data_IF_372321376339
#
_entry.id   IF_372321376339
#
_cell.length_a   1.000
_cell.length_b   1.000
_cell.length_c   1.000
_cell.angle_alpha   90.00
_cell.angle_beta   90.00
_cell.angle_gamma   90.00
#
_symmetry.space_group_name_H-M   'P 1'
#
loop_
_entity.id
_entity.type
_entity.pdbx_description
1 polymer ?
#
# COMPACT_ATOMS: atom_id res chain seq x y z
N UNK A 1 15.65 -62.40 79.80
CA UNK A 1 15.16 -61.93 78.96
C UNK A 1 13.45 -62.80 78.72
N UNK A 2 12.77 -62.73 78.86
CA UNK A 2 11.72 -63.47 79.07
C UNK A 2 11.47 -64.31 77.65
N UNK A 3 11.41 -65.16 77.90
CA UNK A 3 10.47 -66.56 76.49
C UNK A 3 9.18 -66.18 76.47
N UNK A 4 9.20 -65.23 75.49
CA UNK A 4 7.43 -65.26 75.05
C UNK A 4 6.62 -66.41 74.50
N UNK A 5 6.11 -67.26 75.44
CA UNK A 5 5.78 -68.51 74.76
C UNK A 5 4.06 -68.18 74.15
N UNK A 6 4.02 -68.40 72.66
CA UNK A 6 3.91 -68.27 71.59
C UNK A 6 2.63 -68.98 71.49
N UNK A 7 1.59 -69.52 71.33
CA UNK A 7 0.25 -71.17 71.63
C UNK A 7 1.09 -71.53 70.25
N UNK A 8 0.55 -72.28 70.63
CA UNK A 8 0.27 -73.01 68.58
C UNK A 8 -0.50 -72.29 67.94
N UNK A 9 -2.27 -71.61 69.11
CA UNK A 9 -3.33 -71.15 68.38
C UNK A 9 -2.85 -69.38 67.80
N UNK A 10 -1.87 -69.04 68.34
CA UNK A 10 -1.39 -67.28 68.29
C UNK A 10 -0.64 -68.49 67.29
N UNK A 11 0.44 -68.80 66.82
CA UNK A 11 0.97 -69.01 65.50
C UNK A 11 0.52 -69.36 64.35
N UNK A 12 -1.09 -69.95 64.28
CA UNK A 12 -1.71 -69.97 63.16
C UNK A 12 -2.55 -68.82 62.90
N UNK A 13 -3.51 -67.98 63.85
CA UNK A 13 -3.32 -67.00 63.36
C UNK A 13 -2.46 -65.53 63.21
N UNK A 14 -1.52 -66.09 63.64
CA UNK A 14 -0.74 -65.07 63.16
C UNK A 14 -0.36 -65.24 61.50
N UNK A 15 0.12 -66.42 61.10
CA UNK A 15 0.07 -67.47 60.08
C UNK A 15 -0.91 -67.19 59.24
N UNK A 16 -2.12 -67.08 59.37
CA UNK A 16 -3.19 -66.72 59.09
C UNK A 16 -3.49 -64.71 58.56
N UNK A 17 -2.88 -64.16 59.05
CA UNK A 17 -3.21 -62.83 59.53
C UNK A 17 -2.25 -61.91 58.49
N UNK A 18 -0.71 -62.83 58.24
CA UNK A 18 0.13 -62.56 57.12
C UNK A 18 -0.33 -63.17 55.64
N UNK A 19 -0.70 -64.34 55.44
CA UNK A 19 -1.07 -64.55 54.33
C UNK A 19 -2.62 -63.76 53.85
N UNK A 20 -3.06 -63.50 54.88
CA UNK A 20 -4.77 -62.83 54.52
C UNK A 20 -4.01 -61.12 54.19
N UNK A 21 -3.33 -60.73 55.04
CA UNK A 21 -2.53 -59.61 54.61
C UNK A 21 -2.11 -59.14 53.29
N UNK A 22 -1.28 -60.38 52.66
CA UNK A 22 -0.37 -60.24 51.27
C UNK A 22 -1.39 -60.63 49.97
N UNK A 23 -2.29 -61.32 50.29
CA UNK A 23 -3.47 -61.44 49.48
C UNK A 23 -4.27 -60.19 49.51
N UNK A 24 -4.56 -59.44 50.17
CA UNK A 24 -5.28 -58.21 49.91
C UNK A 24 -3.76 -57.18 49.46
N UNK A 25 -2.66 -57.00 50.00
CA UNK A 25 -2.01 -56.26 49.06
C UNK A 25 -1.87 -56.84 47.56
N UNK A 26 -1.66 -57.95 47.55
CA UNK A 26 -1.60 -58.66 45.91
C UNK A 26 -2.65 -57.89 45.17
N UNK A 27 -3.62 -57.94 45.78
CA UNK A 27 -5.10 -57.48 45.09
C UNK A 27 -5.47 -56.76 45.38
N UNK A 28 -4.97 -55.75 45.83
CA UNK A 28 -4.71 -53.92 45.89
C UNK A 28 -3.91 -54.16 44.71
N UNK A 29 -2.44 -54.72 44.76
CA UNK A 29 -1.54 -53.77 43.43
C UNK A 29 -1.85 -54.64 42.62
N UNK A 30 -2.78 -55.52 42.16
CA UNK A 30 -3.34 -56.12 40.75
C UNK A 30 -4.47 -55.38 40.28
N UNK A 31 -4.99 -54.58 41.08
CA UNK A 31 -6.58 -53.56 41.42
C UNK A 31 -5.82 -52.41 41.01
N UNK A 32 -5.00 -52.05 41.08
CA UNK A 32 -4.08 -50.48 40.81
C UNK A 32 -3.75 -50.42 39.37
N UNK A 33 -2.63 -51.62 39.07
CA UNK A 33 -2.15 -52.06 37.71
C UNK A 33 -3.22 -52.44 36.71
N UNK A 34 -5.04 -52.22 37.45
CA UNK A 34 -5.44 -52.38 36.07
C UNK A 34 -6.44 -50.91 35.61
N UNK A 35 -5.69 -49.97 36.29
CA UNK A 35 -6.16 -48.85 37.10
C UNK A 35 -5.39 -47.89 35.87
N UNK A 36 -3.70 -48.04 35.53
CA UNK A 36 -2.60 -47.52 35.06
C UNK A 36 -3.24 -46.60 33.75
N UNK A 37 -2.88 -45.04 33.76
CA UNK A 37 -3.31 -44.81 32.45
C UNK A 37 -2.30 -43.63 32.39
N UNK A 38 -2.26 -42.99 30.42
CA UNK A 38 -1.44 -41.82 30.65
C UNK A 38 -2.24 -41.36 29.61
N UNK A 39 -2.01 -40.02 29.91
CA UNK A 39 -2.78 -38.65 29.09
C UNK A 39 -1.67 -38.06 28.72
N UNK A 40 -1.50 -37.77 27.26
CA UNK A 40 -0.61 -36.96 26.85
C UNK A 40 -1.31 -35.84 26.63
N UNK A 41 -1.14 -34.71 26.58
CA UNK A 41 -2.50 -33.51 25.90
C UNK A 41 -0.94 -32.37 25.29
N UNK A 42 -1.18 -32.32 23.91
CA UNK A 42 -0.43 -31.43 23.02
C UNK A 42 -1.31 -30.04 22.82
N UNK A 43 -0.54 -29.07 22.80
CA UNK A 43 -1.45 -27.74 22.50
C UNK A 43 -0.30 -27.46 21.16
N UNK A 44 -1.27 -27.87 19.89
CA UNK A 44 -0.20 -27.52 18.43
C UNK A 44 0.02 -26.17 18.44
N UNK A 45 1.27 -25.81 17.41
CA UNK A 45 1.15 -24.23 17.49
C UNK A 45 0.49 -24.15 15.82
N UNK A 46 0.01 -23.11 15.80
CA UNK A 46 -0.81 -22.91 14.52
C UNK A 46 0.16 -22.24 13.26
N UNK A 47 0.25 -22.78 12.32
CA UNK A 47 0.97 -22.87 11.42
C UNK A 47 0.75 -21.96 9.86
N UNK A 48 1.30 -21.14 9.30
CA UNK A 48 0.60 -20.17 8.09
C UNK A 48 0.27 -21.14 6.90
N UNK A 49 -0.81 -20.59 6.12
CA UNK A 49 -0.54 -21.06 5.01
C UNK A 49 -1.54 -20.26 4.34
N UNK A 50 -1.21 -20.33 3.41
CA UNK A 50 -1.59 -19.22 2.09
C UNK A 50 -1.94 -20.15 0.43
N UNK A 51 -3.62 -19.93 0.02
CA UNK A 51 -3.63 -19.99 -1.48
C UNK A 51 -3.45 -18.94 -2.77
N UNK A 52 -3.12 -19.23 -3.93
CA UNK A 52 -2.75 -18.47 -4.79
C UNK A 52 -3.12 -19.21 -5.47
N UNK A 53 -4.51 -18.59 -6.37
CA UNK A 53 -5.31 -19.62 -7.65
C UNK A 53 -5.91 -18.37 -8.56
N UNK A 54 -6.20 -19.01 -9.33
CA UNK A 54 -6.94 -18.24 -10.82
C UNK A 54 -8.43 -18.54 -10.19
N UNK A 55 -9.27 -17.50 -10.41
CA UNK A 55 -11.11 -18.25 -11.09
C UNK A 55 -11.57 -17.33 -11.74
N UNK A 56 -12.66 -18.37 -12.38
CA UNK A 56 -13.06 -17.34 -13.55
C UNK A 56 -14.56 -16.67 -13.08
N UNK A 57 -15.00 -15.83 -14.01
CA UNK A 57 -16.10 -14.82 -13.30
C UNK A 57 -16.70 -15.05 -15.05
N UNK A 58 -18.29 -15.44 -15.20
CA UNK A 58 -19.00 -15.42 -16.35
C UNK A 58 -20.46 -14.80 -15.45
N UNK A 59 -20.75 -14.09 -16.79
CA UNK A 59 -22.37 -13.75 -16.64
C UNK A 59 -23.04 -14.70 -16.64
N UNK A 60 -23.44 -15.87 -17.27
CA UNK A 60 -24.45 -16.83 -17.40
C UNK A 60 -23.10 -18.39 -17.33
N UNK A 61 -22.80 -18.97 -16.68
CA UNK A 61 -22.12 -19.75 -16.40
C UNK A 61 -23.21 -21.34 -16.77
N UNK A 62 -22.67 -21.89 -17.24
CA UNK A 62 -23.22 -23.18 -17.66
C UNK A 62 -23.61 -24.08 -16.29
N UNK A 63 -24.47 -25.08 -16.33
CA UNK A 63 -25.05 -25.70 -15.07
C UNK A 63 -23.81 -26.96 -14.71
N UNK A 64 -23.23 -27.69 -15.74
CA UNK A 64 -21.69 -28.25 -15.56
C UNK A 64 -20.52 -27.70 -15.17
N UNK A 65 -20.48 -26.25 -15.29
CA UNK A 65 -19.34 -25.14 -14.58
C UNK A 65 -19.49 -24.74 -13.51
N UNK A 66 -20.59 -24.89 -12.94
CA UNK A 66 -21.09 -24.73 -11.72
C UNK A 66 -20.77 -25.86 -10.77
N UNK A 67 -20.62 -27.19 -11.18
CA UNK A 67 -20.09 -28.20 -10.64
C UNK A 67 -18.52 -28.42 -10.82
N UNK A 68 -17.67 -28.15 -11.86
CA UNK A 68 -16.57 -28.73 -11.88
C UNK A 68 -15.83 -28.36 -10.83
N UNK A 69 -14.28 -28.84 -10.79
CA UNK A 69 -13.14 -28.59 -9.76
C UNK A 69 -12.82 -26.80 -10.04
N UNK A 70 -13.24 -26.24 -11.27
CA UNK A 70 -13.30 -24.88 -11.53
C UNK A 70 -14.04 -24.06 -11.29
N UNK A 71 -14.92 -23.95 -9.77
CA UNK A 71 -16.04 -23.10 -9.76
C UNK A 71 -15.78 -22.06 -10.30
N UNK A 72 -16.58 -21.26 -11.23
CA UNK A 72 -17.16 -20.10 -12.01
C UNK A 72 -17.93 -19.41 -11.21
N UNK A 73 -17.74 -17.88 -11.07
CA UNK A 73 -18.62 -17.47 -10.30
C UNK A 73 -19.27 -16.65 -11.23
N UNK A 74 -20.34 -15.99 -10.81
CA UNK A 74 -21.30 -15.09 -11.41
C UNK A 74 -20.96 -13.73 -10.89
N UNK A 75 -21.03 -13.19 -12.26
CA UNK A 75 -20.89 -11.50 -11.99
C UNK A 75 -21.07 -10.78 -13.03
N UNK A 76 -21.25 -9.62 -13.23
CA UNK A 76 -21.26 -8.37 -14.57
C UNK A 76 -20.07 -7.83 -14.76
N UNK A 77 -20.52 -7.87 -16.03
CA UNK A 77 -19.33 -7.06 -17.28
C UNK A 77 -19.68 -5.60 -17.18
N UNK A 78 -19.06 -4.33 -17.05
CA UNK A 78 -18.29 -3.36 -17.68
C UNK A 78 -17.52 -2.95 -18.09
N UNK A 79 -17.41 -1.86 -19.26
CA UNK A 79 -16.05 -1.75 -19.76
C UNK A 79 -16.27 0.41 -19.98
N UNK A 80 -15.77 1.31 -19.55
CA UNK A 80 -16.10 2.22 -20.38
C UNK A 80 -14.66 2.96 -20.52
N UNK A 81 -14.84 3.83 -21.64
CA UNK A 81 -13.57 4.84 -22.31
C UNK A 81 -13.80 6.12 -21.43
N UNK A 82 -12.45 6.70 -20.77
CA UNK A 82 -12.57 7.91 -20.03
C UNK A 82 -11.11 9.00 -20.82
N UNK A 83 -11.66 10.24 -21.03
CA UNK A 83 -10.75 10.96 -21.96
C UNK A 83 -10.64 12.28 -21.46
N UNK A 84 -9.50 13.00 -20.70
CA UNK A 84 -9.79 14.28 -20.67
C UNK A 84 -8.13 14.93 -20.26
N UNK A 85 -8.73 16.09 -20.91
CA UNK A 85 -7.38 16.95 -20.91
C UNK A 85 -6.75 18.12 -19.40
N UNK A 86 -6.03 17.86 -18.90
CA UNK A 86 -5.73 18.82 -17.84
C UNK A 86 -4.43 19.63 -17.71
N UNK A 87 -4.52 20.66 -16.82
CA UNK A 87 -3.60 21.55 -17.45
C UNK A 87 -3.00 21.53 -15.75
N UNK A 88 -1.46 21.72 -15.97
CA UNK A 88 -0.68 21.61 -14.78
C UNK A 88 0.49 22.75 -15.19
N UNK A 89 1.16 23.43 -13.51
CA UNK A 89 1.89 24.03 -13.82
C UNK A 89 3.27 23.54 -13.30
N UNK A 90 4.21 24.10 -14.19
CA UNK A 90 5.92 23.54 -12.97
C UNK A 90 6.18 23.74 -11.44
N UNK A 91 7.00 22.90 -11.00
CA UNK A 91 6.89 23.33 -9.60
C UNK A 91 8.62 24.23 -9.97
N UNK A 92 9.49 24.12 -10.68
CA UNK A 92 10.75 25.01 -10.99
C UNK A 92 10.86 26.05 -11.61
N UNK A 93 11.32 26.91 -11.08
CA UNK A 93 11.35 28.09 -11.83
C UNK A 93 13.05 28.44 -12.67
N UNK A 94 13.01 28.89 -13.53
CA UNK A 94 14.48 29.58 -13.62
C UNK A 94 14.68 30.84 -13.99
N UNK A 95 15.45 31.57 -13.67
CA UNK A 95 15.48 33.05 -13.99
C UNK A 95 16.82 33.36 -14.87
N UNK A 96 16.39 33.92 -16.32
CA UNK A 96 16.75 34.16 -17.25
C UNK A 96 16.77 35.83 -17.20
N UNK A 97 18.10 36.30 -17.40
CA UNK A 97 18.54 37.99 -17.56
C UNK A 97 16.89 38.03 -18.73
N UNK A 98 17.25 39.61 -18.44
CA UNK A 98 15.86 40.29 -19.70
C UNK A 98 16.48 41.52 -19.68
N UNK A 99 15.48 42.19 -20.63
CA UNK A 99 15.88 43.87 -20.80
C UNK A 99 14.34 44.33 -19.48
N UNK A 100 14.79 44.92 -18.76
CA UNK A 100 13.81 45.55 -18.03
C UNK A 100 13.32 46.97 -18.64
N UNK A 101 11.99 46.73 -18.55
CA UNK A 101 11.27 48.04 -19.13
C UNK A 101 10.21 48.93 -18.32
N UNK A 102 10.04 50.26 -18.82
CA UNK A 102 9.12 50.79 -17.58
C UNK A 102 8.86 52.48 -18.58
N UNK A 103 8.36 53.36 -17.63
CA UNK A 103 8.07 54.57 -18.38
C UNK A 103 8.93 55.58 -17.80
N UNK A 104 9.26 56.45 -18.25
CA UNK A 104 9.91 57.69 -17.98
C UNK A 104 8.92 58.59 -18.50
N UNK A 105 8.22 59.76 -17.13
CA UNK A 105 8.00 61.14 -17.46
C UNK A 105 8.66 62.07 -18.07
N UNK A 106 8.96 62.27 -19.29
CA UNK A 106 9.66 63.73 -19.58
C UNK A 106 8.98 64.78 -19.64
N UNK A 107 9.28 66.16 -19.09
CA UNK A 107 8.53 67.30 -18.89
C UNK A 107 9.67 68.34 -19.83
N UNK A 108 8.54 69.38 -20.84
CA UNK A 108 9.66 70.73 -21.11
C UNK A 108 8.92 71.79 -20.34
N UNK A 109 10.12 72.17 -20.29
CA UNK A 109 9.90 73.74 -19.33
C UNK A 109 10.66 74.96 -20.45
N UNK A 110 10.52 74.49 -21.86
CA UNK A 110 11.09 75.34 -22.68
C UNK A 110 9.62 75.40 -23.53
N UNK A 111 9.80 77.19 -24.01
CA UNK A 111 8.74 77.28 -24.89
C UNK A 111 8.81 76.71 -26.34
N UNK A 112 9.41 75.82 -26.64
CA UNK A 112 9.46 75.32 -27.95
C UNK A 112 9.30 73.46 -27.55
N UNK A 113 8.48 73.10 -28.68
CA UNK A 113 8.78 71.75 -29.05
C UNK A 113 10.17 71.36 -28.70
N UNK A 114 10.10 70.16 -28.67
CA UNK A 114 11.65 69.22 -28.17
C UNK A 114 11.36 67.69 -28.92
N UNK A 115 12.00 67.22 -29.96
CA UNK A 115 11.84 65.65 -30.31
C UNK A 115 12.72 64.99 -30.14
N UNK A 116 12.60 63.71 -29.66
CA UNK A 116 14.12 63.36 -29.33
C UNK A 116 13.60 62.04 -30.57
N UNK A 117 14.77 61.06 -31.00
CA UNK A 117 15.27 60.37 -31.81
C UNK A 117 14.50 58.74 -31.10
N UNK A 118 13.93 58.38 -31.63
CA UNK A 118 14.08 56.48 -31.01
C UNK A 118 15.57 56.49 -30.87
N UNK A 119 15.42 55.15 -29.47
CA UNK A 119 16.92 54.98 -28.74
C UNK A 119 18.06 55.97 -28.45
N UNK A 120 16.94 57.11 -27.70
CA UNK A 120 17.91 58.47 -26.93
C UNK A 120 18.18 57.61 -25.69
N UNK A 121 19.35 57.82 -25.07
CA UNK A 121 19.83 57.41 -23.90
C UNK A 121 19.36 58.42 -22.61
N UNK A 122 18.98 57.32 -21.61
CA UNK A 122 18.53 57.80 -20.05
C UNK A 122 19.42 57.27 -19.37
N UNK A 123 20.48 58.21 -18.75
CA UNK A 123 21.17 57.13 -17.89
C UNK A 123 20.73 57.23 -16.30
N UNK A 124 20.33 56.26 -14.94
CA UNK A 124 19.66 56.78 -14.15
C UNK A 124 21.05 56.80 -13.07
N UNK A 125 20.47 57.33 -11.80
CA UNK A 125 21.59 57.31 -10.92
C UNK A 125 22.64 56.33 -10.74
N UNK A 126 22.63 54.99 -11.08
CA UNK A 126 23.47 54.22 -10.97
C UNK A 126 23.99 54.03 -12.51
N UNK A 127 24.37 54.74 -13.46
CA UNK A 127 24.83 54.57 -15.01
C UNK A 127 24.09 53.59 -16.02
N UNK A 128 23.44 53.14 -15.26
CA UNK A 128 22.30 52.67 -16.31
C UNK A 128 21.63 52.86 -17.36
N UNK A 129 22.03 52.07 -18.58
CA UNK A 129 21.73 53.00 -19.76
C UNK A 129 19.87 52.31 -19.91
N UNK A 130 18.70 53.36 -20.15
CA UNK A 130 17.57 53.21 -20.69
C UNK A 130 17.54 53.27 -22.48
N UNK A 131 16.75 53.21 -22.84
CA UNK A 131 16.83 53.47 -24.35
C UNK A 131 15.14 54.03 -24.85
N UNK A 132 14.83 55.12 -25.54
CA UNK A 132 13.51 55.55 -25.92
C UNK A 132 12.82 54.24 -26.86
N UNK A 133 11.88 53.68 -27.16
CA UNK A 133 11.58 52.72 -28.07
C UNK A 133 11.15 53.38 -28.98
N UNK A 134 10.26 54.73 -28.69
CA UNK A 134 9.57 55.30 -29.89
C UNK A 134 10.27 56.54 -30.36
N UNK A 135 10.12 57.54 -30.92
CA UNK A 135 10.15 58.43 -31.48
C UNK A 135 9.49 59.45 -30.35
N UNK A 136 10.19 60.35 -29.78
CA UNK A 136 9.56 61.31 -28.54
C UNK A 136 9.45 62.77 -29.17
N UNK A 137 7.91 63.09 -28.70
CA UNK A 137 7.93 65.00 -29.32
C UNK A 137 7.08 65.37 -28.23
N UNK A 138 8.11 66.45 -27.43
CA UNK A 138 7.77 66.84 -26.10
C UNK A 138 7.19 68.06 -26.47
N UNK A 139 5.38 68.84 -26.00
CA UNK A 139 5.39 69.75 -26.06
C UNK A 139 5.87 70.80 -25.55
N UNK A 140 5.89 72.69 -25.98
CA UNK A 140 6.26 73.50 -24.81
C UNK A 140 5.54 73.57 -23.85
N UNK A 141 6.09 73.66 -22.43
CA UNK A 141 5.74 74.00 -21.35
C UNK A 141 4.47 72.49 -20.96
N UNK A 142 4.94 71.57 -21.53
CA UNK A 142 4.26 70.21 -21.09
C UNK A 142 5.11 69.01 -20.65
N UNK A 143 4.21 67.51 -21.07
CA UNK A 143 5.10 66.36 -20.56
C UNK A 143 4.87 65.29 -21.45
N UNK A 144 5.48 64.18 -21.84
CA UNK A 144 5.28 63.09 -22.06
C UNK A 144 5.55 61.79 -21.41
N UNK A 145 4.79 61.04 -21.56
CA UNK A 145 5.29 59.39 -20.58
C UNK A 145 6.12 58.54 -22.37
N UNK A 146 7.17 58.17 -21.72
CA UNK A 146 7.70 57.40 -22.96
C UNK A 146 8.11 55.81 -22.18
N UNK A 147 7.95 54.69 -23.15
CA UNK A 147 8.35 53.73 -23.03
C UNK A 147 9.84 53.56 -23.29
N UNK A 148 10.45 52.96 -22.51
CA UNK A 148 12.10 52.80 -22.20
C UNK A 148 12.46 51.44 -21.98
N UNK A 149 13.17 50.69 -22.60
CA UNK A 149 13.83 49.80 -22.51
C UNK A 149 15.60 49.71 -21.69
N UNK A 150 15.91 48.75 -21.31
CA UNK A 150 17.47 48.89 -20.80
C UNK A 150 18.06 48.52 -21.93
N UNK A 151 19.49 48.98 -22.11
CA UNK A 151 20.69 48.93 -22.97
C UNK A 151 21.40 47.32 -22.70
N UNK A 152 21.24 46.86 -21.70
CA UNK A 152 21.47 45.25 -21.67
C UNK A 152 20.67 44.58 -20.81
N UNK A 153 20.82 43.04 -20.70
CA UNK A 153 20.10 42.74 -20.16
C UNK A 153 20.97 42.37 -18.49
N UNK A 154 19.93 42.05 -17.76
CA UNK A 154 20.52 42.30 -16.35
C UNK A 154 19.45 42.19 -15.35
N UNK A 155 19.50 41.52 -14.44
CA UNK A 155 18.93 42.41 -13.10
C UNK A 155 19.05 42.82 -12.04
N UNK A 156 20.22 44.01 -12.47
CA UNK A 156 20.56 44.97 -12.01
C UNK A 156 19.80 46.39 -12.86
N UNK A 157 19.24 46.14 -14.13
CA UNK A 157 18.30 47.25 -14.59
C UNK A 157 16.85 47.06 -13.87
N UNK A 158 16.45 46.41 -12.87
CA UNK A 158 15.14 46.34 -12.29
C UNK A 158 15.57 47.49 -11.33
N UNK A 159 15.32 48.76 -11.21
CA UNK A 159 15.30 50.00 -10.68
C UNK A 159 13.67 50.65 -10.15
N UNK A 160 13.95 51.27 -9.28
CA UNK A 160 12.70 51.72 -8.63
C UNK A 160 13.04 53.28 -9.25
N UNK A 161 11.47 53.79 -8.66
CA UNK A 161 11.48 55.32 -9.39
C UNK A 161 12.91 56.25 -9.11
N UNK A 162 13.11 56.65 -10.22
CA UNK A 162 14.21 57.30 -10.30
C UNK A 162 14.54 58.52 -11.51
N UNK A 163 15.25 59.54 -11.08
CA UNK A 163 15.51 60.59 -11.99
C UNK A 163 16.97 60.67 -12.70
N UNK A 164 16.50 60.56 -14.23
CA UNK A 164 17.55 60.06 -15.73
C UNK A 164 17.97 61.29 -15.65
N UNK A 165 19.05 61.08 -16.43
CA UNK A 165 20.23 62.44 -17.04
C UNK A 165 19.77 61.76 -18.82
N UNK A 166 20.07 62.37 -19.74
CA UNK A 166 20.13 62.65 -21.04
C UNK A 166 21.88 63.09 -21.50
N UNK A 167 23.03 61.62 -21.55
CA UNK A 167 24.12 62.10 -21.84
C UNK A 167 24.71 62.78 -23.04
N UNK A 168 23.73 62.99 -23.73
CA UNK A 168 24.07 63.33 -25.08
C UNK A 168 23.17 64.54 -25.24
N UNK A 169 22.81 65.15 -24.51
CA UNK A 169 22.10 66.31 -24.78
C UNK A 169 23.07 67.40 -25.32
N UNK A 170 22.93 68.25 -26.41
CA UNK A 170 24.66 69.03 -26.89
C UNK A 170 24.38 70.36 -25.81
N UNK A 171 23.09 70.55 -26.05
CA UNK A 171 22.47 72.03 -25.63
C UNK A 171 22.55 72.74 -23.87
N UNK A 172 23.13 73.43 -23.12
CA UNK A 172 22.92 72.95 -21.69
C UNK A 172 21.71 74.08 -21.59
N UNK A 173 20.70 75.02 -21.80
CA UNK A 173 19.98 75.48 -22.58
C UNK A 173 18.79 73.78 -21.85
N UNK A 174 18.49 73.28 -22.75
CA UNK A 174 18.07 71.95 -22.90
C UNK A 174 18.28 71.08 -21.61
N UNK A 175 19.26 70.84 -21.07
CA UNK A 175 20.11 70.09 -19.64
C UNK A 175 18.87 70.76 -18.71
N UNK A 176 18.89 72.04 -18.78
CA UNK A 176 18.06 72.45 -17.30
C UNK A 176 16.46 72.86 -17.55
N UNK A 177 16.49 72.28 -18.56
CA UNK A 177 14.62 72.70 -18.90
C UNK A 177 14.26 71.59 -19.15
N UNK A 178 14.51 70.52 -19.56
CA UNK A 178 13.95 68.83 -19.38
C UNK A 178 14.51 68.30 -18.22
N UNK A 179 13.63 67.21 -18.00
CA UNK A 179 13.49 66.59 -16.90
C UNK A 179 12.48 65.09 -17.05
N UNK A 180 13.63 64.11 -16.95
CA UNK A 180 13.87 62.75 -17.41
C UNK A 180 13.14 62.11 -15.66
N UNK A 181 11.70 61.57 -15.79
CA UNK A 181 11.62 61.13 -13.91
C UNK A 181 11.23 59.52 -14.27
N UNK A 182 10.62 58.32 -13.85
CA UNK A 182 9.95 57.28 -13.83
C UNK A 182 9.39 57.63 -12.23
N UNK A 183 8.20 57.27 -12.07
CA UNK A 183 7.47 57.49 -11.00
C UNK A 183 7.20 55.99 -11.08
N UNK A 184 7.07 54.69 -11.79
CA UNK A 184 7.38 53.49 -11.34
C UNK A 184 8.15 53.01 -11.74
N UNK A 185 8.90 51.90 -10.88
CA UNK A 185 9.94 50.63 -11.16
C UNK A 185 10.01 50.46 -12.67
N UNK A 186 11.20 50.30 -13.52
CA UNK A 186 11.86 49.63 -13.98
C UNK A 186 11.69 48.32 -13.79
N UNK A 187 11.23 47.13 -14.53
CA UNK A 187 10.75 45.37 -14.92
C UNK A 187 11.13 44.82 -15.67
N UNK A 188 11.88 43.17 -15.46
CA UNK A 188 11.94 42.84 -16.53
C UNK A 188 13.44 42.42 -17.06
N UNK A 189 14.37 43.14 -16.04
CA UNK A 189 15.77 42.79 -15.89
C UNK A 189 16.46 41.36 -15.88
N UNK A 190 15.21 40.69 -14.55
CA UNK A 190 15.06 38.96 -14.34
C UNK A 190 13.79 38.16 -14.68
N UNK A 191 13.77 37.76 -15.19
CA UNK A 191 12.75 36.86 -15.91
C UNK A 191 12.21 35.76 -15.64
N UNK A 192 11.38 35.10 -14.54
CA UNK A 192 11.28 33.87 -14.07
C UNK A 192 10.07 33.45 -14.91
N UNK A 193 10.58 31.60 -15.33
CA UNK A 193 9.59 30.95 -16.01
C UNK A 193 9.88 29.79 -15.47
N UNK A 194 8.94 29.42 -15.52
CA UNK A 194 8.68 27.70 -14.45
C UNK A 194 9.17 26.83 -16.35
N UNK A 195 9.45 25.72 -14.91
CA UNK A 195 10.79 24.93 -15.94
C UNK A 195 10.39 23.49 -15.94
N UNK A 196 9.30 22.72 -16.51
CA UNK A 196 9.15 21.88 -16.99
C UNK A 196 10.02 20.30 -15.96
N UNK A 197 9.97 19.71 -15.00
CA UNK A 197 10.74 18.77 -14.37
C UNK A 197 10.51 17.33 -14.98
N UNK A 198 10.89 16.39 -14.93
CA UNK A 198 9.96 14.72 -14.69
C UNK A 198 9.20 14.74 -14.27
N UNK A 199 9.59 14.98 -13.27
CA UNK A 199 8.75 14.81 -11.37
C UNK A 199 7.93 15.51 -11.71
N UNK A 200 7.31 16.46 -12.65
CA UNK A 200 6.31 17.45 -12.74
C UNK A 200 5.65 16.50 -13.41
N UNK A 201 6.03 16.03 -14.86
CA UNK A 201 5.32 15.47 -16.04
C UNK A 201 4.82 13.89 -14.93
N UNK A 202 5.51 13.39 -14.36
CA UNK A 202 5.06 12.16 -13.94
C UNK A 202 3.83 11.71 -12.86
N UNK A 203 4.36 13.42 -11.41
CA UNK A 203 3.12 13.93 -11.20
C UNK A 203 2.10 14.31 -11.81
N UNK A 204 1.96 14.38 -12.47
CA UNK A 204 0.69 15.33 -13.76
C UNK A 204 -0.18 13.85 -14.08
N UNK A 205 0.82 12.97 -14.90
CA UNK A 205 0.20 11.39 -15.21
C UNK A 205 -0.74 11.30 -14.27
N UNK A 206 -0.24 10.64 -13.04
CA UNK A 206 -0.50 9.85 -11.61
C UNK A 206 -1.70 10.61 -11.12
N UNK A 207 -1.87 12.09 -11.45
CA UNK A 207 -3.14 12.69 -11.18
C UNK A 207 -3.94 12.63 -11.94
N UNK A 208 -3.78 12.71 -13.52
CA UNK A 208 -4.92 12.65 -14.24
C UNK A 208 -4.89 10.94 -14.38
N UNK A 209 -4.51 10.04 -14.36
CA UNK A 209 -5.26 8.52 -14.59
C UNK A 209 -6.07 8.83 -13.34
N UNK A 210 -5.96 9.04 -11.68
CA UNK A 210 -6.34 9.19 -11.00
C UNK A 210 -7.50 9.68 -10.68
N UNK A 211 -8.29 11.17 -11.82
CA UNK A 211 -9.17 11.87 -11.82
C UNK A 211 -9.97 10.72 -12.96
N UNK A 212 -9.48 10.32 -14.18
CA UNK A 212 -10.10 9.97 -14.71
C UNK A 212 -10.81 8.35 -13.89
N UNK A 213 -10.02 7.55 -13.54
CA UNK A 213 -10.25 6.58 -12.75
C UNK A 213 -11.42 6.62 -11.69
N UNK A 214 -11.22 7.72 -11.22
CA UNK A 214 -12.81 8.12 -10.23
C UNK A 214 -14.20 8.67 -11.26
N UNK A 215 -13.37 9.08 -12.09
CA UNK A 215 -14.76 9.29 -12.97
C UNK A 215 -15.05 7.94 -13.60
N UNK A 216 -14.07 7.04 -14.01
CA UNK A 216 -14.60 5.70 -14.99
C UNK A 216 -15.77 4.40 -13.95
N UNK A 217 -14.98 5.22 -12.70
CA UNK A 217 -15.97 4.23 -11.15
C UNK A 217 -17.20 4.40 -10.71
N UNK A 218 -17.36 5.51 -11.21
CA UNK A 218 -18.19 6.29 -10.76
C UNK A 218 -19.57 5.44 -11.78
N UNK A 219 -19.18 5.70 -13.20
CA UNK A 219 -19.61 5.49 -14.48
C UNK A 219 -20.01 3.96 -14.04
N UNK A 220 -19.07 2.57 -14.00
CA UNK A 220 -19.30 1.55 -13.55
C UNK A 220 -20.11 1.37 -12.55
N UNK A 221 -20.02 2.02 -11.62
CA UNK A 221 -21.31 1.82 -10.19
C UNK A 221 -22.59 1.89 -10.80
N UNK A 222 -22.94 2.87 -11.09
CA UNK A 222 -24.03 3.57 -12.17
C UNK A 222 -24.54 2.55 -13.08
N UNK A 223 -23.95 1.65 -13.57
CA UNK A 223 -24.04 0.73 -15.17
C UNK A 223 -24.24 -1.18 -14.19
N UNK A 224 -23.30 -1.12 -13.27
CA UNK A 224 -23.38 -2.78 -13.01
C UNK A 224 -24.50 -2.70 -11.56
N UNK A 225 -25.08 -1.48 -11.26
CA UNK A 225 -25.33 -1.26 -10.22
C UNK A 225 -25.86 -2.71 -9.36
N UNK A 226 -24.37 -3.31 -8.66
CA UNK A 226 -23.76 -4.62 -7.52
C UNK A 226 -24.90 -4.19 -6.71
N UNK A 227 -25.57 -5.96 -5.85
CA UNK A 227 -25.99 -5.73 -5.41
C UNK A 227 -24.97 -5.58 -4.07
N UNK A 228 -25.90 -5.01 -2.74
CA UNK A 228 -25.09 -5.08 -1.49
C UNK A 228 -23.63 -6.12 -1.02
N UNK A 229 -24.11 -7.08 -1.31
CA UNK A 229 -22.82 -8.37 -1.74
C UNK A 229 -21.91 -8.30 -2.36
N UNK A 230 -21.91 -7.69 -3.72
CA UNK A 230 -21.04 -7.53 -4.42
C UNK A 230 -19.73 -6.61 -4.08
N UNK A 231 -18.94 -7.15 -4.62
CA UNK A 231 -17.80 -6.08 -5.12
C UNK A 231 -16.57 -6.00 -6.43
N UNK A 232 -16.33 -4.65 -6.92
CA UNK A 232 -16.38 -4.74 -8.35
C UNK A 232 -14.39 -4.81 -8.41
N UNK A 233 -13.97 -5.58 -9.61
CA UNK A 233 -12.78 -5.52 -9.93
C UNK A 233 -12.47 -4.86 -10.72
N UNK A 234 -11.21 -4.30 -10.85
CA UNK A 234 -10.84 -3.72 -12.24
C UNK A 234 -9.55 -3.43 -12.89
N UNK A 235 -9.86 -3.32 -14.13
CA UNK A 235 -8.50 -3.16 -14.91
C UNK A 235 -7.94 -1.87 -15.20
N UNK A 236 -7.37 -0.66 -15.50
CA UNK A 236 -6.94 -0.08 -16.12
C UNK A 236 -5.77 0.11 -16.86
N UNK A 237 -6.29 0.47 -18.72
CA UNK A 237 -5.22 0.34 -19.50
C UNK A 237 -5.55 1.73 -20.36
N UNK A 238 -4.16 2.35 -20.47
CA UNK A 238 -4.17 3.61 -21.00
C UNK A 238 -4.00 3.63 -22.33
N UNK A 239 -4.67 3.88 -23.12
CA UNK A 239 -5.18 3.58 -24.79
C UNK A 239 -3.99 4.57 -25.46
N UNK A 240 -4.23 6.19 -24.83
CA UNK A 240 -3.42 7.16 -25.83
C UNK A 240 -3.12 8.39 -24.53
N UNK A 241 -1.81 8.52 -25.12
CA UNK A 241 -1.68 10.12 -23.65
C UNK A 241 -1.01 10.94 -24.62
N UNK A 242 -0.84 12.35 -24.67
CA UNK A 242 0.09 13.26 -25.31
C UNK A 242 -0.23 14.37 -24.35
N UNK A 243 1.43 15.18 -24.22
CA UNK A 243 1.48 15.45 -23.20
C UNK A 243 2.16 16.86 -24.42
N UNK A 244 1.95 18.00 -24.28
CA UNK A 244 2.39 19.22 -24.69
C UNK A 244 3.86 19.71 -24.25
N UNK A 245 4.33 18.88 -23.60
CA UNK A 245 5.77 19.46 -22.82
C UNK A 245 6.51 17.91 -22.68
N UNK A 246 7.89 18.73 -22.55
CA UNK A 246 9.11 18.00 -22.27
C UNK A 246 9.88 18.47 -21.16
N UNK A 247 10.57 17.46 -20.33
CA UNK A 247 11.51 17.98 -19.31
C UNK A 247 12.41 18.72 -20.01
N UNK A 248 12.60 20.01 -18.85
CA UNK A 248 13.28 21.01 -19.77
C UNK A 248 12.18 22.45 -20.37
N UNK A 249 11.42 22.25 -20.79
CA UNK A 249 10.60 23.21 -21.08
C UNK A 249 10.39 24.30 -20.46
N UNK A 250 10.98 25.85 -20.81
CA UNK A 250 10.62 26.66 -20.17
C UNK A 250 9.20 27.20 -21.01
N UNK A 251 8.16 26.91 -19.95
CA UNK A 251 6.70 27.23 -19.90
C UNK A 251 6.22 27.44 -18.75
N UNK A 252 4.65 28.31 -18.39
CA UNK A 252 4.30 28.31 -17.41
C UNK A 252 3.07 27.11 -17.01
N UNK A 253 2.64 26.56 -17.91
CA UNK A 253 1.67 25.47 -18.05
C UNK A 253 1.67 24.47 -18.78
N UNK A 254 1.48 23.49 -19.12
CA UNK A 254 1.34 22.16 -19.70
C UNK A 254 0.32 21.57 -19.74
N UNK A 255 -0.32 21.10 -20.33
CA UNK A 255 -1.49 20.09 -20.56
C UNK A 255 -1.12 18.36 -20.73
N UNK A 256 -1.77 17.64 -20.38
CA UNK A 256 -1.63 16.32 -20.30
C UNK A 256 -3.05 15.82 -20.61
N UNK A 257 -3.18 14.96 -21.99
CA UNK A 257 -4.74 14.70 -22.60
C UNK A 257 -4.20 13.02 -22.54
N UNK A 258 -5.08 12.18 -21.87
CA UNK A 258 -4.68 10.73 -21.75
C UNK A 258 -6.06 10.25 -21.50
N UNK A 259 -6.21 9.22 -22.44
CA UNK A 259 -7.62 8.26 -22.93
C UNK A 259 -7.35 6.78 -22.01
N UNK A 260 -8.32 6.61 -21.12
CA UNK A 260 -7.96 5.38 -20.44
C UNK A 260 -9.44 4.27 -20.65
N UNK A 261 -8.89 3.19 -20.73
CA UNK A 261 -10.37 2.11 -21.26
C UNK A 261 -9.86 1.27 -19.60
N UNK A 262 -11.00 1.76 -18.87
CA UNK A 262 -11.85 0.99 -17.50
C UNK A 262 -12.59 -0.78 -17.95
N UNK A 263 -11.99 -1.65 -17.62
CA UNK A 263 -12.56 -2.88 -17.34
C UNK A 263 -13.00 -3.11 -16.22
N UNK A 264 -14.26 -3.75 -16.04
CA UNK A 264 -14.73 -4.26 -14.81
C UNK A 264 -15.45 -5.71 -14.58
N UNK A 265 -15.67 -6.38 -13.74
CA UNK A 265 -16.09 -7.04 -13.61
C UNK A 265 -17.12 -7.15 -12.09
N UNK A 266 -18.05 -7.43 -11.82
CA UNK A 266 -18.78 -7.22 -10.61
C UNK A 266 -18.96 -8.89 -10.12
N UNK A 267 -18.68 -9.24 -8.90
CA UNK A 267 -18.59 -10.51 -8.08
C UNK A 267 -19.16 -10.32 -6.89
N UNK A 268 -19.66 -12.15 -6.20
CA UNK A 268 -19.91 -11.90 -4.84
C UNK A 268 -18.83 -11.91 -4.33
N UNK A 269 -18.40 -11.14 -3.05
CA UNK A 269 -17.35 -11.60 -2.45
C UNK A 269 -17.26 -12.55 -0.84
N UNK A 270 -18.41 -12.88 -0.97
CA UNK A 270 -18.57 -14.59 0.11
C UNK A 270 -18.22 -15.77 -0.90
N UNK A 271 -18.88 -15.37 -2.13
CA UNK A 271 -18.44 -16.99 -2.65
C UNK A 271 -16.52 -17.10 -3.02
N UNK A 272 -16.41 -15.74 -3.70
CA UNK A 272 -14.94 -15.96 -3.62
C UNK A 272 -14.27 -16.29 -2.47
N UNK A 273 -14.44 -15.58 -1.26
CA UNK A 273 -14.35 -15.92 0.12
C UNK A 273 -14.19 -17.66 0.65
N UNK A 274 -15.73 -18.33 -0.01
CA UNK A 274 -15.41 -19.53 0.34
C UNK A 274 -14.97 -20.66 -0.31
N UNK A 275 -14.85 -20.30 -1.80
CA UNK A 275 -14.26 -20.62 -2.70
C UNK A 275 -12.34 -20.48 -1.95
N UNK A 276 -11.80 -19.56 -1.76
CA UNK A 276 -10.59 -19.44 -1.39
C UNK A 276 -10.72 -19.98 -0.11
N UNK A 277 -11.69 -20.49 1.00
CA UNK A 277 -11.27 -21.57 1.88
C UNK A 277 -10.93 -22.53 1.83
N UNK A 278 -12.20 -23.21 0.05
CA UNK A 278 -11.87 -24.63 0.21
C UNK A 278 -10.50 -24.58 -0.69
N UNK A 279 -10.46 -23.96 -1.49
CA UNK A 279 -8.66 -24.01 -2.44
C UNK A 279 -7.57 -24.02 -0.94
N UNK A 280 -8.32 -23.48 -0.11
CA UNK A 280 -6.76 -23.46 1.05
C UNK A 280 -7.13 -24.72 1.50
N UNK A 281 -7.97 -25.06 2.20
CA UNK A 281 -8.19 -26.68 2.60
C UNK A 281 -8.04 -28.19 1.83
N UNK A 282 -7.61 -27.35 0.86
CA UNK A 282 -7.32 -28.68 -0.47
C UNK A 282 -5.60 -28.63 -0.49
N UNK A 283 -5.19 -27.73 -0.21
CA UNK A 283 -3.74 -27.91 0.42
C UNK A 283 -3.48 -27.94 1.22
N UNK A 284 -4.03 -28.22 2.97
CA UNK A 284 -3.34 -29.06 3.82
C UNK A 284 -3.58 -29.98 3.83
N UNK A 285 -2.19 -31.18 4.21
CA UNK A 285 -1.76 -32.16 4.16
C UNK A 285 -2.03 -32.87 5.35
N UNK A 286 -2.81 -34.26 5.15
CA UNK A 286 -3.13 -35.43 5.80
C UNK A 286 -2.71 -35.09 7.44
N UNK A 287 -3.51 -35.16 8.17
CA UNK A 287 -3.41 -35.43 10.00
C UNK A 287 -2.96 -33.68 10.05
N UNK A 288 -3.75 -32.80 9.28
CA UNK A 288 -3.80 -31.77 9.33
C UNK A 288 -4.85 -31.03 9.36
N UNK A 289 -5.65 -29.73 10.20
CA UNK A 289 -6.68 -29.39 9.43
C UNK A 289 -6.71 -27.38 9.81
N UNK A 290 -7.71 -27.17 9.00
CA UNK A 290 -8.05 -25.53 8.83
C UNK A 290 -8.30 -24.97 10.48
N UNK A 291 -7.68 -24.27 11.00
CA UNK A 291 -8.04 -23.99 12.18
C UNK A 291 -8.47 -22.43 12.40
N UNK A 292 -8.44 -21.88 11.78
CA UNK A 292 -8.44 -20.39 11.72
C UNK A 292 -8.06 -19.47 9.86
N UNK A 293 -8.63 -18.42 9.64
CA UNK A 293 -8.30 -17.61 8.14
C UNK A 293 -8.57 -16.43 8.72
N UNK A 294 -7.46 -15.24 8.05
CA UNK A 294 -7.76 -13.96 7.89
C UNK A 294 -8.18 -13.53 7.12
N UNK A 295 -9.98 -13.15 7.02
CA UNK A 295 -10.83 -12.47 5.88
C UNK A 295 -10.14 -11.08 4.74
N UNK A 296 -9.06 -10.62 6.07
CA UNK A 296 -8.89 -9.05 6.01
C UNK A 296 -7.80 -9.43 4.61
N UNK A 297 -7.11 -10.66 4.68
CA UNK A 297 -6.08 -11.00 3.82
C UNK A 297 -6.41 -11.40 2.62
N UNK A 298 -7.79 -11.49 1.96
CA UNK A 298 -8.85 -12.01 0.67
C UNK A 298 -7.93 -10.49 0.05
N UNK A 299 -7.40 -11.05 -0.89
CA UNK A 299 -6.43 -10.23 -1.88
C UNK A 299 -7.25 -11.04 -3.28
N UNK A 300 -7.74 -9.90 -4.13
CA UNK A 300 -8.15 -10.23 -5.46
C UNK A 300 -7.48 -9.19 -6.98
N UNK A 301 -6.78 -10.04 -8.22
CA UNK A 301 -6.74 -8.76 -9.14
C UNK A 301 -7.49 -9.34 -10.56
N UNK A 302 -7.91 -8.50 -11.61
CA UNK A 302 -8.45 -9.05 -12.54
C UNK A 302 -7.25 -9.25 -13.71
N UNK A 303 -6.89 -9.97 -13.94
CA UNK A 303 -5.62 -10.67 -14.65
C UNK A 303 -6.31 -10.29 -16.14
N UNK A 304 -7.24 -10.93 -16.80
CA UNK A 304 -8.33 -11.02 -18.02
C UNK A 304 -9.05 -11.04 -18.16
N UNK A 305 -9.79 -10.10 -19.42
CA UNK A 305 -11.35 -9.75 -19.42
C UNK A 305 -11.76 -9.43 -20.64
N UNK A 306 -12.76 -10.11 -20.95
CA UNK A 306 -13.22 -10.48 -22.45
C UNK A 306 -14.90 -9.96 -21.95
N UNK A 307 -15.32 -8.75 -22.88
CA UNK A 307 -16.08 -8.52 -23.17
C UNK A 307 -17.61 -9.04 -23.93
N UNK A 308 -17.01 -9.86 -25.02
CA UNK A 308 -17.04 -10.68 -25.97
C UNK A 308 -17.63 -11.64 -25.40
N UNK A 309 -17.00 -12.70 -25.02
CA UNK A 309 -17.56 -14.35 -23.72
C UNK A 309 -17.90 -13.83 -22.49
N UNK A 310 -17.96 -12.69 -22.04
CA UNK A 310 -18.84 -12.13 -21.17
C UNK A 310 -17.80 -12.76 -19.99
N UNK A 311 -16.26 -13.13 -19.84
CA UNK A 311 -15.38 -13.95 -18.99
C UNK A 311 -14.56 -12.57 -18.82
N UNK A 312 -13.83 -12.67 -17.39
CA UNK A 312 -13.10 -12.76 -16.74
C UNK A 312 -12.28 -13.86 -15.79
N UNK A 313 -10.96 -13.66 -16.02
CA UNK A 313 -9.88 -14.27 -14.78
C UNK A 313 -9.48 -13.71 -13.66
N UNK A 314 -9.75 -13.77 -12.18
CA UNK A 314 -9.15 -12.95 -11.06
C UNK A 314 -8.00 -14.18 -10.57
N UNK A 315 -7.20 -13.32 -10.12
CA UNK A 315 -6.64 -13.86 -9.23
C UNK A 315 -6.35 -13.63 -7.54
N UNK A 316 -6.41 -14.91 -6.71
CA UNK A 316 -7.16 -14.73 -5.72
C UNK A 316 -6.23 -15.09 -4.56
N UNK A 317 -5.91 -14.48 -3.68
CA UNK A 317 -4.84 -14.86 -2.93
C UNK A 317 -5.54 -14.82 -1.09
N UNK A 318 -5.55 -15.89 -0.03
CA UNK A 318 -6.32 -16.07 0.82
C UNK A 318 -5.09 -16.34 2.14
N UNK A 319 -4.46 -15.91 3.15
CA UNK A 319 -4.40 -16.54 4.06
C UNK A 319 -5.07 -17.21 5.13
N UNK A 320 -4.08 -18.38 5.82
CA UNK A 320 -4.91 -18.83 7.05
C UNK A 320 -4.01 -19.98 8.15
N UNK A 321 -4.46 -20.49 9.09
CA UNK A 321 -3.76 -21.26 9.56
C UNK A 321 -4.40 -22.61 9.78
N UNK A 322 -3.31 -23.59 9.72
CA UNK A 322 -3.50 -24.82 9.93
C UNK A 322 -2.90 -25.37 11.12
N UNK A 323 -3.57 -26.33 11.58
CA UNK A 323 -3.15 -26.99 13.19
C UNK A 323 -3.37 -28.57 13.03
N UNK A 324 -2.29 -28.98 13.71
CA UNK A 324 -1.93 -31.11 14.05
C UNK A 324 -3.78 -30.93 14.27
N UNK A 325 -4.00 -32.29 13.70
CA UNK A 325 -5.04 -33.04 14.26
C UNK A 325 -4.55 -34.39 14.76
N UNK A 326 -5.42 -35.60 15.71
CA UNK A 326 -4.66 -36.48 16.36
C UNK A 326 -4.98 -37.81 15.86
N UNK A 327 -5.07 -37.35 14.10
CA UNK A 327 -5.11 -38.78 13.47
C UNK A 327 -3.05 -38.34 12.97
N UNK A 328 -2.71 -37.12 13.15
CA UNK A 328 -1.36 -37.18 12.40
C UNK A 328 -0.30 -37.82 13.02
N UNK A 329 0.56 -38.56 12.29
CA UNK A 329 1.74 -39.99 12.58
C UNK A 329 2.44 -39.58 13.28
N UNK A 330 3.10 -38.12 13.73
CA UNK A 330 3.71 -37.37 14.89
C UNK A 330 2.99 -38.08 16.03
N UNK A 331 2.03 -38.45 16.37
CA UNK A 331 0.83 -38.77 17.76
C UNK A 331 0.43 -40.41 17.51
N UNK A 332 1.17 -40.96 16.74
CA UNK A 332 0.67 -42.58 16.61
C UNK A 332 1.31 -42.95 18.62
N UNK A 333 0.35 -43.08 19.45
CA UNK A 333 0.16 -43.80 20.63
C UNK A 333 0.91 -45.12 20.54
N UNK A 334 1.90 -45.77 19.44
CA UNK A 334 2.36 -47.15 20.10
C UNK A 334 3.92 -46.65 19.73
N UNK A 335 4.31 -45.20 19.67
CA UNK A 335 5.15 -44.56 19.85
C UNK A 335 5.87 -44.21 20.92
N UNK A 336 4.78 -44.04 21.75
CA UNK A 336 5.04 -43.81 23.59
C UNK A 336 4.85 -45.22 24.24
N UNK A 337 4.30 -45.93 23.93
CA UNK A 337 4.20 -47.26 24.70
C UNK A 337 5.63 -47.67 25.49
N UNK A 338 5.49 -47.61 26.81
CA UNK A 338 6.77 -48.15 27.51
C UNK A 338 8.05 -46.92 27.80
N UNK A 339 7.85 -45.86 27.12
CA UNK A 339 8.36 -44.41 27.15
C UNK A 339 8.13 -43.71 28.52
N UNK A 340 9.86 -43.42 28.66
CA UNK A 340 9.92 -42.17 30.05
C UNK A 340 9.22 -40.81 29.59
N UNK A 341 8.95 -40.05 30.47
CA UNK A 341 8.72 -38.59 30.13
C UNK A 341 9.49 -38.06 29.74
N UNK A 342 10.76 -37.77 30.21
CA UNK A 342 11.74 -37.53 28.96
C UNK A 342 12.19 -37.69 27.95
N UNK A 343 11.98 -39.01 27.62
CA UNK A 343 12.21 -39.27 26.03
C UNK A 343 10.67 -38.68 25.26
N UNK A 344 9.60 -38.89 26.01
CA UNK A 344 8.36 -38.29 25.24
C UNK A 344 8.76 -36.53 24.39
N UNK A 345 9.66 -36.01 25.73
CA UNK A 345 9.70 -34.61 25.72
C UNK A 345 10.70 -34.42 24.55
N UNK A 346 11.48 -35.51 24.89
CA UNK A 346 12.75 -35.22 23.51
C UNK A 346 12.10 -35.41 22.19
N UNK A 347 11.34 -36.43 22.22
CA UNK A 347 10.52 -36.35 21.01
C UNK A 347 9.60 -35.44 20.52
N UNK A 348 8.25 -34.38 20.88
CA UNK A 348 7.90 -33.30 20.98
C UNK A 348 8.28 -32.60 20.37
N UNK A 349 9.71 -32.22 21.08
CA UNK A 349 10.71 -31.31 21.02
C UNK A 349 11.31 -30.63 19.27
N UNK A 350 11.92 -31.98 18.67
CA UNK A 350 12.08 -31.76 17.22
C UNK A 350 10.66 -31.26 16.44
N UNK A 351 9.52 -31.55 16.87
CA UNK A 351 8.20 -30.55 15.54
C UNK A 351 7.83 -29.34 15.91
N UNK A 352 8.52 -28.44 15.14
CA UNK A 352 8.41 -27.48 15.47
C UNK A 352 6.45 -26.59 15.78
N UNK A 353 6.15 -27.61 15.00
CA UNK A 353 4.39 -27.88 14.85
C UNK A 353 3.44 -27.64 16.55
N UNK A 354 4.39 -28.18 17.34
CA UNK A 354 4.11 -28.65 18.78
C UNK A 354 4.65 -27.25 19.75
N UNK A 355 3.59 -26.78 20.23
CA UNK A 355 3.94 -25.50 21.00
C UNK A 355 4.15 -26.24 22.64
N UNK A 356 3.27 -27.17 23.11
CA UNK A 356 3.37 -27.42 24.75
C UNK A 356 2.75 -28.81 24.79
N UNK A 357 3.85 -29.68 25.47
CA UNK A 357 3.13 -30.99 25.55
C UNK A 357 3.09 -30.96 27.05
N UNK A 358 1.75 -31.85 27.72
CA UNK A 358 1.67 -31.86 29.18
C UNK A 358 1.79 -33.45 29.28
N UNK A 359 2.19 -34.33 30.07
CA UNK A 359 2.08 -35.85 30.09
C UNK A 359 1.69 -36.06 31.98
N UNK A 360 0.22 -36.64 31.86
CA UNK A 360 0.06 -36.53 33.08
C UNK A 360 -0.18 -38.01 33.19
N UNK A 361 0.27 -38.92 34.41
CA UNK A 361 0.82 -40.60 34.75
C UNK A 361 -0.27 -40.94 35.56
N UNK A 362 -1.61 -41.82 35.67
CA UNK A 362 -1.90 -42.25 36.86
C UNK A 362 -1.41 -44.14 37.22
N UNK A 363 -1.81 -43.57 38.81
CA UNK A 363 -1.25 -43.14 39.99
C UNK A 363 -0.45 -42.51 39.69
N UNK A 364 0.12 -41.42 39.83
CA UNK A 364 1.23 -40.21 39.62
C UNK A 364 2.20 -41.03 40.52
N UNK A 365 1.72 -41.34 41.78
CA UNK A 365 3.43 -41.79 42.82
C UNK A 365 3.90 -42.94 42.26
N UNK A 366 3.51 -44.16 41.64
CA UNK A 366 3.59 -45.14 40.73
C UNK A 366 4.70 -45.22 39.32
N UNK A 367 3.90 -44.80 38.47
CA UNK A 367 4.05 -44.40 37.68
C UNK A 367 5.36 -43.89 36.93
N UNK A 368 6.51 -43.99 36.88
CA UNK A 368 7.45 -43.52 35.98
C UNK A 368 7.70 -43.72 34.52
N UNK A 369 6.88 -44.40 34.06
CA UNK A 369 6.57 -44.83 32.32
C UNK A 369 5.46 -44.71 32.20
N UNK A 370 5.11 -44.44 30.72
CA UNK A 370 4.01 -44.79 30.16
C UNK A 370 3.29 -46.14 30.05
N UNK A 371 2.07 -46.78 30.07
CA UNK A 371 1.66 -47.80 30.43
C UNK A 371 1.89 -49.00 28.65
N UNK A 372 2.39 -49.79 28.66
CA UNK A 372 2.76 -50.57 27.54
C UNK A 372 1.45 -50.40 26.61
N UNK A 373 0.27 -50.87 27.47
CA UNK A 373 -1.26 -50.91 26.20
C UNK A 373 -1.06 -49.89 25.98
N UNK A 374 -1.43 -49.75 24.49
CA UNK A 374 -2.17 -48.51 23.60
C UNK A 374 -3.40 -48.02 24.39
N UNK A 375 -4.25 -48.85 24.83
CA UNK A 375 -5.69 -48.85 25.26
C UNK A 375 -5.56 -47.82 26.66
N UNK A 376 -4.60 -47.42 27.12
CA UNK A 376 -4.40 -46.97 28.18
C UNK A 376 -3.78 -45.35 28.11
N UNK A 377 -3.11 -45.29 27.03
CA UNK A 377 -2.26 -43.83 26.57
C UNK A 377 -3.97 -43.25 25.47
N UNK A 378 -3.83 -42.24 25.94
CA UNK A 378 -5.19 -40.91 25.84
C UNK A 378 -4.18 -39.87 25.35
N UNK A 379 -4.17 -39.42 23.86
CA UNK A 379 -3.78 -38.42 23.00
C UNK A 379 -4.76 -37.56 23.87
N UNK A 380 -4.74 -36.00 23.46
CA UNK A 380 -5.54 -35.13 23.99
C UNK A 380 -4.64 -33.70 23.33
N UNK A 381 -5.84 -33.27 22.42
CA UNK A 381 -5.13 -31.85 21.89
C UNK A 381 -5.87 -30.68 22.39
N UNK A 382 -5.35 -29.84 23.12
CA UNK A 382 -5.90 -28.84 23.74
C UNK A 382 -6.03 -28.14 22.49
N UNK A 383 -7.19 -27.33 22.28
CA UNK A 383 -7.68 -25.99 21.48
C UNK A 383 -7.41 -24.94 22.61
N UNK A 384 -6.70 -24.01 22.05
CA UNK A 384 -6.64 -22.66 22.78
C UNK A 384 -7.40 -21.86 21.47
N UNK A 385 -8.62 -21.15 22.04
CA UNK A 385 -9.10 -20.37 21.57
C UNK A 385 -8.06 -19.34 20.98
N UNK A 386 -7.78 -19.18 19.42
CA UNK A 386 -7.32 -18.41 18.75
C UNK A 386 -8.19 -17.28 18.55
#
# INVERSE_FOLDING_TARGET
>A
MPKIYISPQQKIAYLFLTLTSLTIIGTIFGFFNLLYKAEIIITPKAQEIDTNFTTQIKENPNNEELTTNIKVLTGKFAETIEEGEFNFSPKGTISTEGYAEGTITLSNNTWTNVTFVPSTRFASPQGLIFRAINKIRIPAKGSVDVPVRADKMGAEYDIGPCSFTIPNLRNDHLKKNISAKSQKSMTGGLKKTGIVMQTDLDQARKKVQEKLYVQALEKIKQELLPPPDFKISLKSNVLEEKINAQAGDEKGEFTISTKIKIQAVSFNEKDLLNLAIERLTEKIPAGKKLAAYEPDSLAYHLIEYSLEKKAANLEVQLRGYMILTPENEILNKELFSGMDKEKIYEYFNQFPEIQEVKIKLWPSWLLKKVPEENDRIKIKIKHENV
#
